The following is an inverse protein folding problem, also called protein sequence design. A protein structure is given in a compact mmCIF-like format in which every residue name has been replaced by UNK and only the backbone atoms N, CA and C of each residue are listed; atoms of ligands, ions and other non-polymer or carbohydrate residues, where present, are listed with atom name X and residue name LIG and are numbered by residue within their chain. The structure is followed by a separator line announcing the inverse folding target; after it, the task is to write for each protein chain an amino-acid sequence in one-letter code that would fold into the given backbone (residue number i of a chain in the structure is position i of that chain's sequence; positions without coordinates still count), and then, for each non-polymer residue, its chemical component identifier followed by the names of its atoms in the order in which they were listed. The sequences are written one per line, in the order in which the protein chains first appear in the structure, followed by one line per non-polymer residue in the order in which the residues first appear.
data_IF_749662106451
#
_entry.id   IF_749662106451
#
_cell.length_a   1.000
_cell.length_b   1.000
_cell.length_c   1.000
_cell.angle_alpha   90.00
_cell.angle_beta   90.00
_cell.angle_gamma   90.00
#
_symmetry.space_group_name_H-M   'P 1'
#
loop_
_entity.id
_entity.type
_entity.pdbx_description
1 polymer ?
#
# COMPACT_ATOMS: atom_id res chain seq x y z
N UNK A 1 -10.16 -24.91 1.10
CA UNK A 1 -10.34 -23.70 -0.03
C UNK A 1 -9.75 -22.91 -0.06
N UNK A 2 -8.85 -22.82 -0.67
CA UNK A 2 -7.41 -21.61 -0.65
C UNK A 2 -8.18 -20.57 -1.46
N UNK A 3 -8.32 -19.04 -0.65
CA UNK A 3 -9.08 -17.77 -0.75
C UNK A 3 -8.01 -17.16 -1.60
N UNK A 4 -8.50 -16.73 -3.03
CA UNK A 4 -6.76 -16.09 -3.51
C UNK A 4 -6.98 -14.57 -2.66
N UNK A 5 -6.00 -14.26 -2.18
CA UNK A 5 -5.68 -12.69 -1.80
C UNK A 5 -6.10 -11.89 -2.56
N UNK A 6 -7.03 -11.40 -2.31
CA UNK A 6 -7.62 -9.79 -3.24
C UNK A 6 -7.55 -8.79 -2.92
N UNK A 7 -7.66 -7.76 -3.55
CA UNK A 7 -6.88 -6.27 -3.35
C UNK A 7 -8.19 -4.79 -3.93
N UNK A 8 -8.09 -4.41 -2.85
CA UNK A 8 -9.20 -2.99 -3.55
C UNK A 8 -8.59 -1.69 -3.41
N UNK A 9 -7.87 -1.37 -4.53
CA UNK A 9 -7.09 0.02 -4.80
C UNK A 9 -8.15 1.07 -4.57
N UNK A 10 -8.40 1.83 -3.82
CA UNK A 10 -9.01 3.16 -4.02
C UNK A 10 -7.95 4.68 -4.21
N UNK A 11 -8.78 5.43 -5.02
CA UNK A 11 -7.99 7.18 -5.01
C UNK A 11 -8.80 7.83 -5.38
N UNK A 12 -9.21 8.55 -4.82
CA UNK A 12 -9.56 10.00 -4.65
C UNK A 12 -11.28 9.66 -5.24
N UNK A 13 -11.96 9.27 -4.55
CA UNK A 13 -13.40 8.58 -4.92
C UNK A 13 -13.41 7.45 -5.57
N UNK A 14 -11.96 7.13 -6.51
CA UNK A 14 -12.81 5.98 -7.60
C UNK A 14 -11.79 4.68 -6.82
N UNK A 15 -12.47 3.48 -7.25
CA UNK A 15 -12.26 2.33 -6.57
C UNK A 15 -12.00 1.28 -7.54
N UNK A 16 -11.04 0.63 -7.97
CA UNK A 16 -10.41 -0.39 -8.56
C UNK A 16 -10.59 -1.93 -7.89
N UNK A 17 -11.25 -2.54 -8.59
CA UNK A 17 -11.23 -4.01 -8.09
C UNK A 17 -9.81 -5.08 -8.43
N UNK A 18 -9.62 -5.86 -7.84
CA UNK A 18 -8.52 -7.04 -7.77
C UNK A 18 -8.18 -7.45 -9.25
N UNK A 19 -9.14 -7.31 -10.25
CA UNK A 19 -8.70 -7.65 -11.32
C UNK A 19 -8.34 -6.21 -12.55
N UNK A 20 -8.48 -5.33 -12.09
CA UNK A 20 -8.09 -4.00 -12.63
C UNK A 20 -6.96 -3.56 -12.18
N UNK A 21 -6.06 -4.05 -11.15
CA UNK A 21 -4.98 -4.06 -10.51
C UNK A 21 -3.93 -4.76 -11.28
N UNK A 22 -2.75 -3.10 -11.75
CA UNK A 22 -1.84 -3.74 -12.16
C UNK A 22 -1.05 -2.88 -11.99
N UNK A 23 0.36 -3.65 -12.20
CA UNK A 23 1.33 -2.77 -11.98
C UNK A 23 1.26 -1.25 -12.82
N UNK A 24 0.85 -0.91 -13.82
CA UNK A 24 0.57 0.21 -14.38
C UNK A 24 -0.38 1.15 -13.82
N UNK A 25 -1.21 0.21 -13.14
CA UNK A 25 -2.07 1.15 -12.36
C UNK A 25 -1.36 1.91 -11.32
N UNK A 26 -0.69 1.45 -10.16
CA UNK A 26 0.64 1.84 -9.14
C UNK A 26 1.18 3.27 -9.50
N UNK A 27 1.54 3.25 -10.96
CA UNK A 27 2.71 3.55 -11.36
C UNK A 27 2.01 5.16 -11.77
N UNK A 28 0.52 4.98 -12.30
CA UNK A 28 0.03 5.93 -13.21
C UNK A 28 -0.16 6.83 -12.08
N UNK A 29 -1.03 5.91 -10.68
CA UNK A 29 -1.85 6.82 -9.88
C UNK A 29 -0.51 7.55 -8.63
N UNK A 30 0.46 6.82 -8.71
CA UNK A 30 1.37 7.38 -7.87
C UNK A 30 2.24 8.42 -8.47
N UNK A 31 2.57 8.28 -9.63
CA UNK A 31 3.52 9.44 -10.43
C UNK A 31 2.61 10.89 -10.29
N UNK A 32 1.24 10.85 -10.68
CA UNK A 32 0.41 11.73 -11.02
C UNK A 32 -0.64 12.35 -9.33
N UNK A 33 0.25 11.76 -8.34
CA UNK A 33 -0.59 11.97 -6.91
C UNK A 33 -0.16 13.68 -6.94
N UNK A 34 -1.34 14.61 -7.38
CA UNK A 34 -1.31 15.72 -7.11
C UNK A 34 -1.73 16.20 -4.89
N UNK A 35 -1.52 17.65 -4.94
CA UNK A 35 -2.25 17.92 -3.58
C UNK A 35 -3.46 17.15 -3.11
N UNK A 36 -3.45 17.05 -1.86
CA UNK A 36 -4.86 16.60 -1.12
C UNK A 36 -5.45 14.82 -1.98
N UNK A 37 -4.87 14.64 -3.08
CA UNK A 37 -4.80 13.16 -3.58
C UNK A 37 -4.20 12.18 -2.66
N UNK A 38 -4.91 11.25 -2.32
CA UNK A 38 -4.85 9.63 -1.77
C UNK A 38 -4.47 8.40 -2.31
N UNK A 39 -3.86 7.33 -2.25
CA UNK A 39 -3.73 5.91 -3.13
C UNK A 39 -4.16 4.65 -1.59
N UNK A 40 -5.18 4.19 -1.82
CA UNK A 40 -5.09 3.18 -0.54
C UNK A 40 -5.40 1.90 -1.06
N UNK A 41 -4.39 0.86 -1.14
CA UNK A 41 -4.49 -0.63 -1.10
C UNK A 41 -4.73 -1.61 -0.50
N UNK A 42 -6.05 -1.99 -0.01
CA UNK A 42 -6.72 -2.63 1.58
C UNK A 42 -6.75 -3.95 0.35
N UNK A 43 -5.95 -5.16 1.35
CA UNK A 43 -6.19 -6.51 1.08
C UNK A 43 -7.54 -7.16 1.96
N UNK A 44 -7.98 -8.30 1.16
CA UNK A 44 -9.08 -8.60 1.95
C UNK A 44 -8.82 -9.70 3.09
N UNK A 45 -7.87 -10.10 3.15
CA UNK A 45 -7.36 -10.70 4.30
C UNK A 45 -5.86 -9.65 4.89
N UNK A 46 -6.11 -9.98 6.15
CA UNK A 46 -4.65 -8.90 6.64
C UNK A 46 -3.40 -9.58 6.06
N UNK A 47 -2.57 -8.90 5.05
CA UNK A 47 -1.15 -9.33 4.56
C UNK A 47 0.21 -8.45 5.60
N UNK A 48 0.67 -10.13 6.19
CA UNK A 48 1.52 -9.88 7.14
C UNK A 48 1.13 -9.18 8.85
N UNK A 49 -0.32 -9.42 9.05
CA UNK A 49 -0.86 -8.40 9.78
C UNK A 49 -1.11 -6.80 9.28
N UNK A 50 -1.22 -6.87 7.61
CA UNK A 50 -1.82 -5.51 7.60
C UNK A 50 -2.52 -5.51 7.22
N UNK A 51 -3.51 -4.50 7.59
CA UNK A 51 -4.89 -4.00 7.26
C UNK A 51 -4.99 -3.13 5.75
N UNK A 52 -4.14 -2.39 5.37
CA UNK A 52 -4.19 -1.44 4.27
C UNK A 52 -2.69 -0.96 4.37
N UNK A 53 -2.50 -0.41 3.15
CA UNK A 53 -0.88 0.16 2.81
C UNK A 53 -1.30 1.79 1.76
N UNK A 54 -1.08 2.84 2.35
CA UNK A 54 -1.49 4.47 1.85
C UNK A 54 -0.38 5.01 1.37
N UNK A 55 -0.75 5.70 0.31
CA UNK A 55 0.06 6.89 0.09
C UNK A 55 -0.94 8.63 -0.20
N UNK A 56 -0.67 9.66 0.43
CA UNK A 56 -0.89 10.74 0.31
C UNK A 56 -0.18 11.65 -0.32
N UNK A 57 -0.30 12.80 -0.90
CA UNK A 57 0.17 14.11 -1.15
C UNK A 57 -0.01 15.01 -0.28
N UNK A 58 1.20 15.32 -0.04
CA UNK A 58 1.09 17.00 1.50
C UNK A 58 1.16 18.31 0.75
N UNK A 59 0.96 19.23 1.65
CA UNK A 59 0.80 20.34 1.63
C UNK A 59 2.29 20.85 0.80
N UNK A 60 3.36 20.17 0.82
CA UNK A 60 4.48 20.61 0.09
C UNK A 60 4.67 19.87 -1.19
N UNK A 61 4.52 20.27 -2.35
CA UNK A 61 4.57 19.99 -3.85
C UNK A 61 6.00 18.84 -3.91
N UNK A 62 5.30 18.03 -4.29
CA UNK A 62 6.42 17.20 -4.63
C UNK A 62 6.33 15.63 -3.46
N UNK A 63 6.23 16.53 -2.17
CA UNK A 63 6.00 15.51 -1.02
C UNK A 63 4.91 14.46 -1.00
N UNK A 64 5.24 13.43 -0.45
CA UNK A 64 4.32 12.35 -0.15
C UNK A 64 4.32 11.57 1.56
N UNK A 65 3.30 11.46 2.06
CA UNK A 65 3.39 10.37 3.20
C UNK A 65 2.83 8.87 2.69
N UNK A 66 3.72 7.75 3.18
CA UNK A 66 3.50 6.81 2.90
C UNK A 66 3.02 6.12 4.48
N UNK A 67 1.84 5.59 4.66
CA UNK A 67 1.60 4.94 5.88
C UNK A 67 0.97 3.36 5.52
N UNK A 68 1.42 2.41 6.60
CA UNK A 68 0.75 1.47 6.81
C UNK A 68 -0.02 0.95 8.00
N UNK A 69 -1.31 0.27 8.39
CA UNK A 69 -1.64 0.13 9.73
C UNK A 69 -1.51 -1.46 10.00
N UNK A 70 -1.04 -1.60 11.03
CA UNK A 70 -0.89 -3.30 11.30
C UNK A 70 -1.52 -3.40 12.45
N UNK A 71 -2.51 -4.57 11.96
CA UNK A 71 -3.09 -4.96 13.73
C UNK A 71 -2.17 -5.57 14.61
N UNK A 72 -2.50 -5.33 15.79
CA UNK A 72 -2.24 -6.00 17.23
C UNK A 72 -2.97 -6.30 17.81
N UNK A 73 -3.35 -7.54 18.06
CA UNK A 73 -4.29 -7.90 19.27
C UNK A 73 -5.41 -8.02 18.40
N UNK A 74 -6.33 -8.23 19.65
CA UNK A 74 -8.13 -8.15 19.27
C UNK A 74 -8.40 -6.68 19.21
N UNK A 75 -7.52 -5.86 19.68
CA UNK A 75 -8.39 -4.61 19.51
C UNK A 75 -7.05 -3.26 19.48
N UNK A 76 -6.22 -3.46 18.96
CA UNK A 76 -4.88 -2.76 19.20
C UNK A 76 -4.25 -2.01 17.47
N UNK A 77 -3.65 -1.46 16.99
CA UNK A 77 -3.56 -1.37 15.77
C UNK A 77 -1.84 -0.48 16.18
N UNK A 78 -0.79 -0.79 15.11
CA UNK A 78 0.26 0.13 14.74
C UNK A 78 0.22 0.82 13.82
N UNK A 79 -0.27 2.18 13.95
CA UNK A 79 -0.16 2.80 12.45
C UNK A 79 1.65 3.40 12.35
N UNK A 80 2.51 3.17 10.85
CA UNK A 80 3.59 3.63 10.46
C UNK A 80 3.70 4.58 9.41
N UNK A 81 3.97 5.66 9.10
CA UNK A 81 4.09 6.81 8.14
C UNK A 81 5.18 7.03 8.06
N UNK A 82 6.14 7.18 6.85
CA UNK A 82 7.07 7.79 6.36
C UNK A 82 6.73 8.53 5.40
N UNK A 83 7.53 9.79 5.70
CA UNK A 83 7.44 11.29 4.48
C UNK A 83 8.25 11.25 3.37
N UNK A 84 8.60 11.43 2.07
CA UNK A 84 9.11 11.51 1.54
C UNK A 84 8.75 12.02 0.06
N UNK A 85 9.93 12.49 -0.86
CA UNK A 85 9.58 12.75 -1.69
C UNK A 85 10.40 12.33 -3.15
N UNK A 86 10.27 11.04 -2.47
CA UNK A 86 10.85 9.89 -3.73
C UNK A 86 9.86 8.65 -3.96
N UNK A 87 8.93 9.23 -5.03
CA UNK A 87 7.33 8.81 -5.80
C UNK A 87 8.16 7.08 -6.05
N UNK A 88 9.54 7.12 -6.88
CA UNK A 88 10.02 5.40 -7.29
C UNK A 88 10.16 4.38 -5.91
N UNK A 89 10.11 5.00 -4.77
CA UNK A 89 10.17 4.16 -3.42
C UNK A 89 8.94 4.22 -3.47
N UNK A 90 8.19 4.68 -3.45
CA UNK A 90 6.87 4.38 -2.49
C UNK A 90 6.01 3.59 -3.79
N UNK A 91 6.23 3.75 -4.73
CA UNK A 91 5.87 2.58 -6.11
C UNK A 91 6.33 1.23 -5.56
N UNK A 92 7.42 1.45 -5.05
CA UNK A 92 8.26 0.13 -5.10
C UNK A 92 7.72 -0.52 -3.77
N UNK A 93 7.00 0.17 -2.79
CA UNK A 93 5.91 -0.27 -1.93
C UNK A 93 4.99 -0.88 -1.89
N UNK A 94 4.48 0.27 -3.05
CA UNK A 94 2.92 -1.22 -3.41
C UNK A 94 3.19 -2.27 -4.05
N UNK A 95 4.19 -1.93 -4.80
CA UNK A 95 4.61 -3.47 -5.82
C UNK A 95 5.01 -4.72 -4.82
N UNK A 96 5.23 -4.03 -3.67
CA UNK A 96 6.23 -5.44 -2.62
C UNK A 96 4.64 -5.55 -1.76
N UNK A 97 3.99 -4.87 -1.50
CA UNK A 97 2.72 -5.04 -0.33
C UNK A 97 1.41 -5.96 -1.57
N UNK A 98 1.16 -5.64 -2.84
CA UNK A 98 0.46 -6.38 -3.63
C UNK A 98 0.95 -7.75 -4.27
N UNK A 99 2.45 -7.54 -4.37
CA UNK A 99 3.51 -9.07 -4.85
C UNK A 99 3.97 -9.98 -3.83
N UNK A 100 3.26 -9.50 -2.17
CA UNK A 100 3.19 -9.98 -1.51
C UNK A 100 2.36 -11.13 -1.82
N UNK A 101 1.43 -11.27 -2.32
CA UNK A 101 0.56 -12.20 -2.40
C UNK A 101 0.76 -13.02 -3.84
N UNK A 102 1.35 -12.62 -4.77
CA UNK A 102 1.99 -13.44 -5.90
C UNK A 102 3.04 -14.14 -5.46
N UNK A 103 3.41 -14.21 -4.72
CA UNK A 103 4.89 -15.06 -4.52
C UNK A 103 4.70 -15.48 -2.49
N UNK A 104 3.70 -16.91 -2.65
CA UNK A 104 4.18 -17.17 -1.33
C UNK A 104 5.42 -18.46 -1.28
N UNK A 105 6.79 -17.19 -1.63
CA UNK A 105 8.06 -17.70 -1.05
C UNK A 105 8.96 -16.98 -0.62
N UNK A 106 7.97 -15.76 0.07
CA UNK A 106 9.00 -14.61 0.99
C UNK A 106 8.58 -15.24 2.48
N UNK A 107 9.52 -16.51 2.46
CA UNK A 107 9.86 -16.66 3.76
C UNK A 107 10.71 -15.90 4.53
N UNK A 108 10.27 -15.00 5.48
CA UNK A 108 10.96 -14.09 6.17
C UNK A 108 12.09 -13.09 5.71
N UNK A 109 11.67 -11.94 6.08
CA UNK A 109 12.58 -10.67 6.90
C UNK A 109 13.17 -10.03 5.78
N UNK A 110 12.24 -9.06 5.30
CA UNK A 110 12.07 -7.72 4.90
C UNK A 110 11.39 -6.47 5.22
N UNK A 111 9.95 -6.63 6.06
CA UNK A 111 9.35 -5.79 6.01
C UNK A 111 9.63 -5.20 7.57
N UNK A 112 10.66 -5.54 7.89
CA UNK A 112 11.05 -5.26 9.41
C UNK A 112 12.20 -3.70 9.24
N UNK A 113 12.70 -3.66 8.08
CA UNK A 113 14.07 -2.56 8.13
C UNK A 113 13.39 -1.26 7.64
N UNK A 114 12.25 -0.82 8.26
CA UNK A 114 12.25 0.63 7.98
C UNK A 114 12.13 1.61 9.30
N UNK A 115 13.31 0.87 10.13
CA UNK A 115 13.66 1.27 11.43
C UNK A 115 15.15 2.42 10.83
#
# INVERSE_FOLDING_TARGET
MYTALRYTLESNGTTYKNESINASVFVDLLTNLELQEYVVLEPSELVEGSMYMQAAALDEPGQMVAEIRLQEGESGFRHYSYKTADTTRVIQWFLDYWGSSCCRSWRTGRILRMK
#
